data_IF_616357522113
#
_entry.id   IF_616357522113
#
_cell.length_a   1.000
_cell.length_b   1.000
_cell.length_c   1.000
_cell.angle_alpha   90.00
_cell.angle_beta   90.00
_cell.angle_gamma   90.00
#
_symmetry.space_group_name_H-M   'P 1'
#
loop_
_entity.id
_entity.type
_entity.pdbx_description
1 polymer ?
#
# COMPACT_ATOMS: atom_id res chain seq x y z
N UNK A 1 -26.84 22.03 15.49
CA UNK A 1 -26.01 22.84 15.78
C UNK A 1 -25.14 22.40 17.58
N UNK A 2 -23.92 22.13 17.08
CA UNK A 2 -23.47 22.01 18.61
C UNK A 2 -22.98 23.67 19.30
N UNK A 3 -21.93 23.12 20.61
CA UNK A 3 -21.59 24.63 21.07
C UNK A 3 -20.54 24.53 21.00
N UNK A 4 -19.86 25.34 21.74
CA UNK A 4 -18.24 25.84 22.05
C UNK A 4 -17.58 24.33 23.07
N UNK A 5 -18.12 22.83 23.01
CA UNK A 5 -18.03 21.67 23.94
C UNK A 5 -18.12 20.69 23.08
N UNK A 6 -16.94 19.73 23.50
CA UNK A 6 -17.43 18.18 23.19
C UNK A 6 -18.99 17.89 23.23
N UNK A 7 -19.81 18.27 21.74
CA UNK A 7 -21.26 16.96 21.93
C UNK A 7 -21.59 16.32 21.40
N UNK A 8 -22.43 15.65 20.87
CA UNK A 8 -23.10 14.50 20.62
C UNK A 8 -24.18 14.62 20.14
N UNK A 9 -24.19 14.62 18.52
CA UNK A 9 -25.40 14.97 18.04
C UNK A 9 -25.64 14.10 16.82
N UNK A 10 -27.27 14.02 16.83
CA UNK A 10 -27.77 12.97 16.05
C UNK A 10 -28.97 13.58 15.58
N UNK A 11 -28.65 13.59 13.96
CA UNK A 11 -29.93 13.91 12.57
C UNK A 11 -30.79 13.18 12.87
N UNK A 12 -31.86 12.98 11.56
CA UNK A 12 -33.12 12.64 11.73
C UNK A 12 -33.01 11.06 10.91
N UNK A 13 -34.30 11.03 10.01
CA UNK A 13 -33.93 10.08 8.86
C UNK A 13 -34.51 10.72 7.25
N UNK A 14 -34.07 12.27 7.39
CA UNK A 14 -34.29 12.96 6.63
C UNK A 14 -33.14 13.48 6.34
N UNK A 15 -32.88 14.48 4.94
CA UNK A 15 -31.71 15.59 4.52
C UNK A 15 -31.21 16.12 5.59
N UNK A 16 -30.51 16.11 6.36
CA UNK A 16 -30.19 17.07 7.80
C UNK A 16 -28.87 17.74 7.56
N UNK A 17 -28.89 19.13 7.87
CA UNK A 17 -27.31 19.56 7.69
C UNK A 17 -27.39 20.53 9.55
N UNK A 18 -26.21 19.74 9.65
CA UNK A 18 -24.98 19.42 10.69
C UNK A 18 -24.13 20.28 11.04
N UNK A 19 -23.73 21.01 12.75
CA UNK A 19 -22.90 21.83 12.72
C UNK A 19 -22.27 21.54 14.00
N UNK A 20 -20.92 20.91 14.34
CA UNK A 20 -19.93 20.61 15.41
C UNK A 20 -20.16 21.90 16.23
N UNK A 21 -18.91 22.53 16.00
CA UNK A 21 -18.79 24.25 16.07
C UNK A 21 -16.90 23.56 16.59
N UNK A 22 -16.95 24.13 17.84
CA UNK A 22 -15.62 23.85 18.67
C UNK A 22 -15.61 22.71 19.50
N UNK A 23 -14.32 21.67 19.42
CA UNK A 23 -14.74 20.75 20.34
C UNK A 23 -14.85 19.94 19.71
N UNK A 24 -14.41 18.85 20.52
CA UNK A 24 -14.20 17.65 19.82
C UNK A 24 -15.57 16.62 20.00
N UNK A 25 -16.47 16.94 18.73
CA UNK A 25 -17.56 16.41 18.80
C UNK A 25 -17.77 14.68 17.91
N UNK A 26 -19.08 14.37 18.36
CA UNK A 26 -19.33 13.14 17.59
C UNK A 26 -20.66 13.52 16.68
N UNK A 27 -21.17 13.73 15.79
CA UNK A 27 -22.07 13.58 14.75
C UNK A 27 -22.64 12.63 13.65
N UNK A 28 -23.50 12.36 13.84
CA UNK A 28 -24.16 10.82 13.29
C UNK A 28 -25.47 11.52 12.48
N UNK A 29 -25.38 11.33 11.01
CA UNK A 29 -26.48 11.88 10.20
C UNK A 29 -27.63 10.87 10.18
N UNK A 30 -27.60 9.70 10.29
CA UNK A 30 -28.83 9.30 9.60
C UNK A 30 -29.48 8.73 8.67
N UNK A 31 -30.16 8.32 8.29
CA UNK A 31 -30.65 8.00 6.58
C UNK A 31 -30.88 9.82 6.22
N UNK A 32 -30.67 9.44 5.43
CA UNK A 32 -30.96 10.92 4.09
C UNK A 32 -29.84 11.32 3.23
N UNK A 33 -29.60 12.69 2.93
CA UNK A 33 -28.19 13.02 2.15
C UNK A 33 -28.03 13.66 2.88
N UNK A 34 -26.58 13.84 3.84
CA UNK A 34 -26.75 14.76 5.10
C UNK A 34 -25.51 15.38 5.23
N UNK A 35 -25.56 16.84 5.27
CA UNK A 35 -24.61 17.85 5.29
C UNK A 35 -23.82 17.41 6.72
N UNK A 36 -22.86 17.16 7.14
CA UNK A 36 -21.74 17.25 8.35
C UNK A 36 -20.87 17.65 8.59
N UNK A 37 -20.46 19.27 9.20
CA UNK A 37 -19.08 20.02 9.61
C UNK A 37 -19.18 20.12 11.11
N UNK A 38 -17.72 19.24 11.32
CA UNK A 38 -16.90 19.41 12.88
C UNK A 38 -17.03 20.62 13.09
N UNK A 39 -15.90 21.20 12.35
CA UNK A 39 -15.51 22.29 12.74
C UNK A 39 -14.29 22.47 13.46
N UNK A 40 -13.77 23.21 14.55
CA UNK A 40 -12.57 23.30 14.85
C UNK A 40 -12.52 21.99 16.12
N UNK A 41 -11.00 21.65 16.16
CA UNK A 41 -10.67 20.44 17.09
C UNK A 41 -10.72 19.05 16.33
N UNK A 42 -10.37 17.68 17.09
CA UNK A 42 -10.40 16.87 16.05
C UNK A 42 -12.13 16.03 16.07
N UNK A 43 -12.73 15.85 15.76
CA UNK A 43 -14.44 15.45 15.47
C UNK A 43 -14.51 14.06 15.13
N UNK A 44 -15.76 13.45 15.03
CA UNK A 44 -15.67 12.06 14.23
C UNK A 44 -17.52 12.27 13.93
N UNK A 45 -17.42 12.51 12.57
CA UNK A 45 -18.50 12.45 11.60
C UNK A 45 -18.62 11.09 10.78
N UNK A 46 -19.95 10.28 11.05
CA UNK A 46 -21.02 9.35 10.59
C UNK A 46 -21.85 9.82 10.19
N UNK A 47 -21.96 9.57 8.34
CA UNK A 47 -23.09 9.59 7.27
C UNK A 47 -24.31 8.68 7.70
N UNK A 48 -23.92 7.30 7.51
CA UNK A 48 -24.35 6.54 8.05
C UNK A 48 -25.42 5.95 6.26
N UNK A 49 -26.35 6.57 6.17
CA UNK A 49 -27.05 5.92 5.19
C UNK A 49 -28.11 6.90 4.26
N UNK A 50 -27.37 7.02 2.68
CA UNK A 50 -27.51 8.24 1.92
C UNK A 50 -26.14 8.63 1.46
N UNK A 51 -26.43 9.70 0.76
CA UNK A 51 -25.09 10.58 -0.26
C UNK A 51 -25.32 11.50 0.51
N UNK A 52 -23.69 11.35 1.53
CA UNK A 52 -23.62 12.31 2.61
C UNK A 52 -21.96 13.53 2.13
N UNK A 53 -22.36 14.09 2.61
CA UNK A 53 -20.83 15.47 2.97
C UNK A 53 -20.18 15.43 3.57
N UNK A 54 -19.50 14.92 4.00
CA UNK A 54 -18.71 15.13 5.24
C UNK A 54 -17.41 16.19 5.32
N UNK A 55 -17.61 17.61 6.25
CA UNK A 55 -16.41 17.86 6.46
C UNK A 55 -15.76 17.84 7.93
N UNK A 56 -14.42 17.73 7.86
CA UNK A 56 -14.22 17.77 9.22
C UNK A 56 -13.49 19.16 9.84
N UNK A 57 -12.69 19.88 9.16
CA UNK A 57 -12.00 21.62 9.52
C UNK A 57 -10.97 21.33 9.88
N UNK A 58 -10.67 22.11 11.07
CA UNK A 58 -10.00 21.86 11.70
C UNK A 58 -9.27 21.17 12.78
N UNK A 59 -8.24 20.27 12.83
CA UNK A 59 -8.05 18.80 14.01
C UNK A 59 -7.81 17.82 13.46
N UNK A 60 -7.97 16.30 14.35
CA UNK A 60 -7.60 14.99 13.92
C UNK A 60 -9.16 14.57 13.68
N UNK A 61 -9.71 14.35 12.81
CA UNK A 61 -11.37 14.04 12.36
C UNK A 61 -11.46 12.80 12.00
N UNK A 62 -12.36 12.00 12.62
CA UNK A 62 -12.65 10.77 11.67
C UNK A 62 -13.89 10.85 10.85
N UNK A 63 -13.82 10.36 9.82
CA UNK A 63 -14.92 10.45 8.83
C UNK A 63 -14.81 8.78 7.94
N UNK A 64 -16.38 9.04 8.09
CA UNK A 64 -17.13 7.45 8.09
C UNK A 64 -18.58 8.37 7.13
N UNK A 65 -18.39 8.08 5.68
CA UNK A 65 -19.63 8.21 5.27
C UNK A 65 -20.53 7.59 5.43
N UNK A 66 -20.38 6.22 5.11
CA UNK A 66 -20.83 4.70 5.49
C UNK A 66 -21.62 4.46 4.71
N UNK A 67 -23.05 3.73 4.16
CA UNK A 67 -23.72 3.45 3.04
C UNK A 67 -24.01 4.58 2.01
N UNK A 68 -23.61 4.18 0.77
CA UNK A 68 -23.68 4.85 -0.66
C UNK A 68 -22.53 5.61 -0.95
N UNK A 69 -22.72 6.33 -1.61
CA UNK A 69 -21.53 7.20 -2.12
C UNK A 69 -21.52 8.56 -1.51
N UNK A 70 -20.25 8.87 -0.95
CA UNK A 70 -20.23 9.82 0.10
C UNK A 70 -18.60 11.07 -0.19
N UNK A 71 -18.77 12.09 0.13
CA UNK A 71 -18.01 12.92 -0.13
C UNK A 71 -17.20 13.55 1.01
N UNK A 72 -16.10 12.80 1.45
CA UNK A 72 -15.05 13.14 2.82
C UNK A 72 -14.28 14.37 2.49
N UNK A 73 -14.62 15.11 3.50
CA UNK A 73 -12.83 16.32 3.20
C UNK A 73 -12.89 16.77 4.88
N UNK A 74 -11.32 16.48 5.39
CA UNK A 74 -10.86 16.28 6.77
C UNK A 74 -10.31 17.66 6.71
N UNK A 75 -9.60 18.40 6.08
CA UNK A 75 -8.80 19.83 6.55
C UNK A 75 -7.22 20.22 6.83
N UNK A 76 -7.64 20.60 8.11
CA UNK A 76 -6.17 21.18 8.63
C UNK A 76 -5.83 19.89 9.64
N UNK A 77 -4.90 19.10 9.62
CA UNK A 77 -4.63 18.22 10.84
C UNK A 77 -4.31 16.88 9.94
N UNK A 78 -4.29 15.68 10.69
CA UNK A 78 -3.88 14.62 10.92
C UNK A 78 -5.43 13.60 10.53
N UNK A 79 -6.03 13.22 9.49
CA UNK A 79 -7.65 13.22 9.44
C UNK A 79 -7.28 11.26 9.16
N UNK A 80 -8.69 10.72 9.27
CA UNK A 80 -8.76 9.56 8.76
C UNK A 80 -10.41 9.10 8.53
N UNK A 81 -10.12 8.92 6.98
CA UNK A 81 -11.20 8.40 6.30
C UNK A 81 -11.31 7.00 6.00
N UNK A 82 -12.88 6.41 6.49
CA UNK A 82 -13.53 4.79 6.14
C UNK A 82 -13.59 5.39 5.23
N UNK A 83 -13.78 4.44 4.07
CA UNK A 83 -14.06 3.90 2.70
C UNK A 83 -14.43 2.41 2.36
N UNK A 84 -15.46 2.14 2.38
CA UNK A 84 -16.65 0.67 1.76
C UNK A 84 -17.29 0.95 1.05
N UNK A 85 -17.42 2.26 -0.11
CA UNK A 85 -17.84 1.84 -0.88
C UNK A 85 -17.13 2.94 -2.10
N UNK A 86 -17.36 1.94 -3.68
CA UNK A 86 -16.35 2.76 -4.33
C UNK A 86 -16.67 4.02 -4.91
N UNK A 87 -17.70 4.54 -4.59
CA UNK A 87 -18.51 6.06 -5.27
C UNK A 87 -17.53 6.78 -3.80
N UNK A 88 -17.14 6.50 -2.89
CA UNK A 88 -16.47 7.78 -1.84
C UNK A 88 -15.76 8.27 -2.45
N UNK A 89 -15.71 9.36 -2.28
CA UNK A 89 -14.78 10.16 -2.72
C UNK A 89 -13.21 11.09 -1.28
N UNK A 90 -12.91 10.85 -1.38
CA UNK A 90 -11.77 11.43 0.01
C UNK A 90 -11.09 12.90 -1.11
N UNK A 91 -11.02 13.85 0.04
CA UNK A 91 -10.31 15.26 -0.80
C UNK A 91 -9.49 15.82 0.26
N UNK A 92 -8.18 15.72 0.15
CA UNK A 92 -6.95 16.40 0.73
C UNK A 92 -6.56 17.70 0.18
N UNK A 93 -6.57 18.68 0.44
CA UNK A 93 -5.79 19.84 0.49
C UNK A 93 -4.06 19.91 0.68
N UNK A 94 -3.79 20.11 -0.14
CA UNK A 94 -1.85 20.04 -0.24
C UNK A 94 -1.21 20.97 0.31
N UNK A 95 -2.20 21.67 1.49
CA UNK A 95 -1.58 22.45 2.40
C UNK A 95 -0.65 22.41 3.61
N UNK A 96 0.56 23.77 3.63
CA UNK A 96 1.64 23.28 4.68
C UNK A 96 1.07 22.69 5.95
N UNK A 97 0.03 22.96 6.56
CA UNK A 97 -0.83 22.38 7.96
C UNK A 97 -1.60 20.94 7.61
N UNK A 98 -1.59 20.42 6.16
CA UNK A 98 -2.37 18.93 6.21
C UNK A 98 -1.97 18.39 5.98
N UNK A 99 -1.38 17.92 8.06
CA UNK A 99 -1.36 17.03 8.32
C UNK A 99 -0.71 15.60 7.61
N UNK A 100 -0.48 14.09 8.20
CA UNK A 100 -0.56 13.49 7.27
C UNK A 100 -1.80 12.35 7.45
N UNK A 101 -2.37 12.02 6.35
CA UNK A 101 -3.68 11.78 6.18
C UNK A 101 -3.67 9.91 5.90
N UNK A 102 -4.79 9.80 6.91
CA UNK A 102 -5.09 7.97 6.29
C UNK A 102 -5.99 7.75 5.94
N UNK A 103 -6.18 6.66 4.50
CA UNK A 103 -7.29 5.91 4.28
C UNK A 103 -7.13 4.41 4.96
N UNK A 104 -8.53 3.98 5.68
CA UNK A 104 -8.48 2.85 6.23
C UNK A 104 -9.74 2.18 5.09
N UNK A 105 -9.01 1.10 3.99
CA UNK A 105 -10.30 0.69 3.29
C UNK A 105 -10.59 -0.53 3.43
N UNK A 106 -11.87 -1.15 3.23
CA UNK A 106 -12.61 -2.34 3.13
C UNK A 106 -12.72 -3.02 1.17
N UNK A 107 -12.05 -2.60 0.59
CA UNK A 107 -12.30 -2.56 -0.62
C UNK A 107 -10.61 -1.74 -1.04
N UNK A 108 -10.94 -2.39 -2.86
CA UNK A 108 -9.64 -2.04 -3.53
C UNK A 108 -9.89 -0.11 -3.36
N UNK A 109 -8.45 0.38 -3.23
CA UNK A 109 -8.48 1.67 -3.16
C UNK A 109 -7.28 2.19 -3.87
N UNK A 110 -7.13 3.41 -4.59
CA UNK A 110 -5.97 4.26 -4.73
C UNK A 110 -6.21 5.33 -4.42
N UNK A 111 -5.09 5.41 -3.75
CA UNK A 111 -4.94 7.48 -2.86
C UNK A 111 -4.81 8.41 -3.24
N UNK A 112 -6.04 9.24 -2.88
CA UNK A 112 -6.50 10.64 -3.74
C UNK A 112 -4.60 11.48 -3.32
N UNK A 113 -4.83 12.81 -4.51
CA UNK A 113 -3.75 13.57 -4.16
C UNK A 113 -3.71 13.60 -2.73
N UNK A 114 -2.35 14.09 -1.89
CA UNK A 114 -2.15 14.57 -0.57
C UNK A 114 -2.55 14.02 0.76
N UNK A 115 -2.89 12.42 -0.01
CA UNK A 115 -2.99 11.02 1.10
C UNK A 115 -1.99 10.40 1.54
N UNK A 116 -1.43 10.47 2.31
CA UNK A 116 0.20 9.54 2.73
C UNK A 116 0.07 8.28 2.65
N UNK A 117 -1.22 7.72 4.08
CA UNK A 117 -1.48 6.34 4.25
C UNK A 117 -2.63 5.57 3.98
N UNK A 118 -2.31 4.39 3.14
CA UNK A 118 -3.22 3.42 2.74
C UNK A 118 -3.26 2.55 4.34
N UNK A 119 -4.55 1.66 4.29
CA UNK A 119 -4.86 0.62 5.69
C UNK A 119 -5.72 -0.26 4.95
N UNK A 120 -5.44 -1.31 3.89
CA UNK A 120 -6.08 -2.14 3.88
C UNK A 120 -7.00 -2.97 5.06
N UNK A 121 -8.25 -3.10 5.27
CA UNK A 121 -8.65 -4.05 6.37
C UNK A 121 -9.22 -5.02 5.78
N UNK A 122 -9.97 -6.24 7.13
CA UNK A 122 -10.15 -7.33 6.68
C UNK A 122 -9.37 -8.47 6.39
N UNK A 123 -9.46 -9.11 5.65
CA UNK A 123 -8.96 -10.38 5.13
C UNK A 123 -9.06 -10.86 4.07
N UNK A 124 -9.58 -10.23 2.54
CA UNK A 124 -10.06 -10.04 1.18
C UNK A 124 -9.03 -9.80 1.09
N UNK A 125 -8.81 -10.57 -0.78
CA UNK A 125 -7.66 -9.73 -1.22
C UNK A 125 -8.01 -8.51 -2.13
N UNK A 126 -7.98 -7.56 -1.19
CA UNK A 126 -7.91 -6.38 -1.93
C UNK A 126 -6.74 -5.67 -2.58
N UNK A 127 -6.62 -4.36 -3.18
CA UNK A 127 -5.23 -4.32 -3.58
C UNK A 127 -5.32 -2.28 -3.13
N UNK A 128 -4.18 -1.66 -3.47
CA UNK A 128 -3.57 -0.90 -2.83
C UNK A 128 -2.94 -0.01 -3.92
N UNK A 129 -3.51 1.36 -3.88
CA UNK A 129 -2.07 1.96 -4.45
C UNK A 129 -2.28 3.47 -4.05
N UNK A 130 -0.73 3.63 -4.27
CA UNK A 130 -0.23 5.30 -3.68
C UNK A 130 -1.05 6.52 -4.51
N UNK A 131 0.10 7.32 -4.43
CA UNK A 131 0.28 8.66 -5.59
C UNK A 131 1.50 8.80 -5.29
N UNK A 132 1.69 10.20 -6.05
CA UNK A 132 2.94 10.64 -6.07
C UNK A 132 3.85 11.45 -5.16
N UNK A 133 3.19 11.01 -3.85
CA UNK A 133 3.75 11.31 -2.75
C UNK A 133 4.74 10.20 -2.09
N UNK A 134 5.28 10.12 -0.47
CA UNK A 134 5.75 9.25 0.03
C UNK A 134 4.89 8.43 0.88
N UNK A 135 4.26 7.36 0.64
CA UNK A 135 3.03 6.72 0.57
C UNK A 135 3.14 5.55 1.73
N UNK A 136 2.96 5.17 2.84
CA UNK A 136 2.66 3.92 4.03
C UNK A 136 1.68 3.27 3.85
N UNK A 137 1.57 2.29 2.74
CA UNK A 137 0.73 1.41 2.14
C UNK A 137 0.60 -0.49 3.03
N UNK A 138 -0.09 -0.31 3.54
CA UNK A 138 -0.58 -2.14 4.78
C UNK A 138 -1.68 -2.71 4.18
N UNK A 139 -1.14 -3.43 3.17
CA UNK A 139 -1.75 -4.46 3.46
C UNK A 139 -2.52 -4.90 4.37
N UNK A 140 -3.52 -6.30 4.05
CA UNK A 140 -4.26 -6.78 5.21
C UNK A 140 -3.65 -8.36 4.87
N UNK A 141 -4.23 -9.45 5.48
CA UNK A 141 -4.32 -11.38 5.45
C UNK A 141 -4.02 -11.63 4.03
N UNK A 142 -4.71 -11.35 3.26
CA UNK A 142 -5.19 -11.65 2.09
C UNK A 142 -3.91 -11.27 0.67
N UNK A 143 -4.24 -12.27 -0.56
CA UNK A 143 -3.38 -11.75 -1.14
C UNK A 143 -3.75 -10.36 -2.08
N UNK A 144 -2.62 -9.41 -1.96
CA UNK A 144 -2.79 -8.19 -2.22
C UNK A 144 -1.76 -7.45 -3.72
N UNK A 145 -1.98 -7.15 -4.15
CA UNK A 145 -1.45 -6.32 -4.95
C UNK A 145 -1.43 -5.00 -4.52
N UNK A 146 -0.41 -4.27 -4.15
CA UNK A 146 0.15 -3.16 -3.97
C UNK A 146 1.30 -2.37 -4.78
N UNK A 147 0.84 -0.91 -5.13
CA UNK A 147 1.62 -0.29 -5.80
C UNK A 147 1.96 1.04 -5.14
N UNK A 148 3.34 1.39 -5.42
CA UNK A 148 3.51 2.58 -4.33
C UNK A 148 3.38 4.21 -5.27
N UNK A 149 3.84 3.77 -6.91
CA UNK A 149 4.30 4.31 -8.02
C UNK A 149 5.38 5.36 -7.71
N UNK A 150 5.34 6.67 -7.54
CA UNK A 150 6.34 7.38 -7.50
C UNK A 150 6.95 8.07 -5.91
N UNK A 151 7.92 8.03 -5.53
CA UNK A 151 8.29 8.47 -4.20
C UNK A 151 9.05 7.67 -3.68
N UNK A 152 9.61 7.85 -1.98
CA UNK A 152 10.24 7.09 -1.40
C UNK A 152 9.09 6.16 -0.21
N UNK A 153 8.73 4.99 -0.84
CA UNK A 153 7.51 4.55 -0.34
C UNK A 153 7.68 3.38 0.45
N UNK A 154 6.87 2.81 1.50
CA UNK A 154 7.10 1.83 2.23
C UNK A 154 6.01 0.73 2.05
N UNK A 155 5.78 -0.21 1.52
CA UNK A 155 4.45 -1.38 1.31
C UNK A 155 4.76 -2.23 2.49
N UNK A 156 3.55 -2.96 2.72
CA UNK A 156 3.54 -3.93 3.67
C UNK A 156 2.45 -5.23 3.29
N UNK A 157 3.17 -5.86 2.84
CA UNK A 157 1.82 -7.18 1.89
C UNK A 157 1.63 -8.00 3.10
N UNK A 158 1.90 -8.62 4.89
CA UNK A 158 1.55 -9.22 5.80
C UNK A 158 1.83 -10.77 5.45
N UNK A 159 0.26 -11.22 5.30
CA UNK A 159 -0.03 -12.68 5.37
C UNK A 159 -0.57 -12.71 3.86
N UNK A 160 -0.07 -13.21 3.01
CA UNK A 160 -0.66 -13.77 1.79
C UNK A 160 0.23 -13.96 0.55
N UNK A 161 0.21 -14.05 -0.75
CA UNK A 161 0.88 -14.06 -1.89
C UNK A 161 0.65 -13.10 -1.96
N UNK A 162 1.86 -11.75 -2.21
CA UNK A 162 1.07 -10.30 -2.29
C UNK A 162 2.29 -9.89 -3.36
N UNK A 163 2.02 -8.92 -4.21
CA UNK A 163 2.47 -8.30 -5.34
C UNK A 163 2.68 -6.67 -4.89
N UNK A 164 4.13 -6.84 -5.28
CA UNK A 164 4.63 -5.19 -4.38
C UNK A 164 5.35 -4.58 -5.53
N UNK A 165 4.85 -3.42 -5.68
CA UNK A 165 5.71 -2.66 -6.89
C UNK A 165 5.96 -1.22 -6.26
N UNK A 166 6.68 -0.78 -5.88
CA UNK A 166 7.35 0.53 -5.31
C UNK A 166 7.46 1.37 -6.53
N UNK A 167 7.66 1.08 -7.43
CA UNK A 167 7.62 1.92 -8.64
C UNK A 167 9.10 2.98 -9.00
N UNK A 168 8.81 4.51 -9.02
CA UNK A 168 10.08 5.27 -8.91
C UNK A 168 10.54 5.52 -7.70
N UNK A 169 11.53 5.44 -6.92
CA UNK A 169 11.66 5.69 -5.71
C UNK A 169 12.75 5.09 -5.31
N UNK A 170 12.94 5.16 -3.51
CA UNK A 170 14.02 4.17 -3.08
C UNK A 170 12.91 3.60 -1.66
N UNK A 171 12.31 2.21 -2.14
CA UNK A 171 11.33 2.12 -1.74
C UNK A 171 11.89 0.82 -0.80
N UNK A 172 10.60 0.75 0.72
CA UNK A 172 10.85 -0.33 1.49
C UNK A 172 9.88 -1.74 0.77
N UNK A 173 9.80 -2.87 0.88
CA UNK A 173 8.99 -3.70 0.17
C UNK A 173 8.90 -4.50 1.26
N UNK A 174 8.01 -5.12 2.32
CA UNK A 174 8.30 -5.71 2.90
C UNK A 174 6.78 -6.47 2.80
N UNK A 175 7.26 -7.90 2.48
CA UNK A 175 6.54 -8.70 1.52
C UNK A 175 5.54 -9.73 3.25
N UNK A 176 6.41 -10.34 3.59
CA UNK A 176 5.98 -10.90 5.00
C UNK A 176 5.74 -12.54 4.96
N UNK A 177 4.54 -12.97 5.23
CA UNK A 177 4.66 -14.68 5.01
C UNK A 177 3.81 -15.12 3.56
N UNK A 178 4.64 -16.01 3.23
CA UNK A 178 3.28 -16.52 1.68
C UNK A 178 4.41 -16.60 0.45
N UNK A 179 3.88 -16.38 -0.47
CA UNK A 179 4.71 -16.51 -1.58
C UNK A 179 4.74 -15.00 -2.70
N UNK A 180 5.48 -14.35 -2.12
CA UNK A 180 5.39 -12.93 -2.51
C UNK A 180 6.37 -12.32 -3.90
N UNK A 181 5.75 -11.88 -5.03
CA UNK A 181 6.10 -11.17 -5.74
C UNK A 181 6.90 -9.59 -5.70
N UNK A 182 7.86 -9.32 -5.74
CA UNK A 182 8.06 -7.80 -5.62
C UNK A 182 8.64 -7.37 -7.55
N UNK A 183 8.61 -6.61 -7.84
CA UNK A 183 8.30 -6.01 -9.24
C UNK A 183 10.03 -4.76 -9.07
N UNK A 184 10.45 -5.15 -10.08
CA UNK A 184 11.56 -3.89 -10.06
C UNK A 184 11.76 -3.74 -11.69
N UNK A 185 11.96 -2.79 -11.67
CA UNK A 185 12.19 -1.93 -13.01
C UNK A 185 13.46 -1.05 -13.49
N UNK A 186 14.11 -0.75 -14.76
CA UNK A 186 15.04 0.33 -14.53
C UNK A 186 14.18 1.60 -14.42
N UNK A 187 15.11 2.46 -13.74
CA UNK A 187 14.72 3.90 -13.34
C UNK A 187 13.69 3.76 -11.78
N UNK A 188 13.61 2.59 -11.58
CA UNK A 188 12.89 1.90 -9.76
C UNK A 188 13.94 3.01 -8.51
N UNK A 189 15.13 3.23 -8.87
CA UNK A 189 16.37 3.37 -8.12
C UNK A 189 16.10 2.70 -6.98
N UNK A 190 16.60 2.90 -5.81
CA UNK A 190 17.24 1.39 -4.87
C UNK A 190 16.26 1.57 -3.69
N UNK A 191 15.95 0.47 -3.66
CA UNK A 191 15.20 -0.32 -3.12
C UNK A 191 15.46 -1.01 -2.13
N UNK A 192 14.96 -1.64 -0.92
CA UNK A 192 15.12 -2.41 -0.27
C UNK A 192 13.69 -3.52 0.31
N UNK A 193 14.21 -4.55 0.37
CA UNK A 193 13.14 -5.74 0.09
C UNK A 193 13.78 -6.60 1.74
N UNK A 194 12.69 -6.62 2.53
CA UNK A 194 12.51 -7.57 3.80
C UNK A 194 11.64 -8.15 3.40
N UNK A 195 11.66 -9.61 3.92
CA UNK A 195 10.79 -11.42 3.89
C UNK A 195 11.28 -11.96 4.99
N UNK A 196 10.17 -12.53 5.00
CA UNK A 196 9.40 -13.53 6.54
C UNK A 196 9.44 -14.96 6.09
N UNK A 197 9.02 -15.23 5.42
CA UNK A 197 8.97 -16.25 4.94
C UNK A 197 8.81 -16.92 3.52
N UNK A 198 8.89 -17.76 2.52
CA UNK A 198 8.53 -17.92 1.56
C UNK A 198 8.73 -18.67 0.49
N UNK A 199 7.97 -18.87 -0.82
CA UNK A 199 9.11 -19.14 -2.31
C UNK A 199 9.08 -18.25 -2.89
N UNK A 200 9.80 -17.09 -2.97
CA UNK A 200 9.16 -15.82 -3.23
C UNK A 200 9.94 -15.35 -4.45
N UNK A 201 9.81 -14.07 -5.14
CA UNK A 201 10.36 -13.70 -6.61
C UNK A 201 10.58 -12.41 -6.52
N UNK A 202 11.47 -12.17 -6.88
CA UNK A 202 11.93 -10.63 -7.48
C UNK A 202 11.93 -11.01 -8.93
N UNK A 203 10.66 -10.26 -9.74
CA UNK A 203 10.71 -9.87 -10.87
C UNK A 203 10.66 -8.99 -11.66
N UNK A 204 11.78 -8.81 -13.30
CA UNK A 204 12.40 -7.93 -13.30
C UNK A 204 11.72 -7.90 -14.74
N UNK A 205 11.47 -5.94 -14.63
CA UNK A 205 10.73 -5.48 -15.77
C UNK A 205 11.43 -5.97 -16.95
N UNK A 206 10.59 -5.68 -19.01
CA UNK A 206 11.32 -5.64 -20.12
C UNK A 206 12.39 -4.66 -20.34
N UNK A 207 13.21 -5.35 -20.29
CA UNK A 207 14.54 -4.79 -21.23
C UNK A 207 15.83 -4.76 -20.13
N UNK A 208 15.36 -5.28 -18.99
CA UNK A 208 16.50 -6.07 -18.00
C UNK A 208 16.93 -7.78 -18.63
N UNK A 209 17.78 -7.68 -18.66
CA UNK A 209 18.47 -9.18 -19.01
C UNK A 209 19.13 -10.04 -17.85
N UNK A 210 19.64 -11.32 -17.58
CA UNK A 210 20.13 -11.74 -16.74
C UNK A 210 21.62 -11.46 -16.88
N UNK A 211 22.29 -10.94 -17.27
CA UNK A 211 23.69 -10.50 -18.51
C UNK A 211 23.72 -8.83 -17.53
N UNK A 212 22.67 -8.15 -16.97
CA UNK A 212 22.57 -7.20 -16.61
C UNK A 212 22.27 -6.96 -14.89
N UNK A 213 22.44 -7.92 -14.98
CA UNK A 213 22.14 -8.39 -12.95
C UNK A 213 23.74 -8.57 -12.78
N UNK A 214 24.25 -7.63 -11.50
CA UNK A 214 25.25 -7.89 -10.81
C UNK A 214 24.64 -8.16 -9.18
N UNK A 215 25.51 -8.95 -8.71
CA UNK A 215 25.23 -9.45 -7.50
C UNK A 215 26.34 -9.10 -6.41
N UNK A 216 25.77 -8.74 -5.29
CA UNK A 216 26.92 -8.33 -4.42
C UNK A 216 26.90 -8.60 -3.10
N UNK A 217 28.08 -9.02 -1.93
CA UNK A 217 27.20 -8.59 -0.91
C UNK A 217 28.00 -7.51 0.06
N UNK A 218 27.16 -7.37 0.77
CA UNK A 218 27.42 -6.47 1.91
C UNK A 218 26.74 -6.41 2.97
N UNK A 219 27.82 -6.71 4.12
CA UNK A 219 27.18 -7.68 5.77
C UNK A 219 26.22 -8.84 5.58
N UNK A 220 25.43 -8.69 5.93
CA UNK A 220 24.14 -9.75 5.95
C UNK A 220 22.83 -9.74 4.35
N UNK A 221 23.70 -8.53 4.10
CA UNK A 221 22.64 -8.35 3.16
C UNK A 221 23.46 -8.83 1.15
N UNK A 222 22.22 -8.96 0.63
CA UNK A 222 22.41 -9.25 -1.13
C UNK A 222 22.15 -8.03 -1.64
N UNK A 223 22.78 -7.36 -2.60
CA UNK A 223 22.16 -6.26 -3.15
C UNK A 223 22.68 -6.56 -4.76
N UNK A 224 21.37 -6.51 -5.49
CA UNK A 224 20.96 -6.89 -7.10
C UNK A 224 21.28 -5.28 -7.79
N UNK A 225 22.11 -5.22 -8.14
CA UNK A 225 22.50 -3.93 -8.96
C UNK A 225 21.71 -4.27 -10.52
N UNK A 226 21.44 -3.52 -11.07
CA UNK A 226 20.96 -3.27 -12.57
C UNK A 226 21.04 -2.10 -13.23
N UNK A 227 22.35 -2.17 -13.76
CA UNK A 227 23.39 -1.03 -14.39
C UNK A 227 24.00 -0.46 -13.41
N UNK A 228 24.11 0.99 -13.45
CA UNK A 228 24.41 1.78 -12.18
C UNK A 228 24.21 2.46 -11.62
N UNK A 229 22.78 2.97 -11.64
CA UNK A 229 21.73 3.56 -10.78
C UNK A 229 20.85 2.92 -9.87
N UNK A 230 20.58 1.86 -10.58
CA UNK A 230 19.26 1.04 -10.00
C UNK A 230 20.08 0.26 -8.87
N UNK A 231 18.89 -0.38 -7.85
CA UNK A 231 19.63 -1.62 -7.45
C UNK A 231 18.32 -2.12 -6.32
N UNK A 232 18.15 -3.46 -5.93
CA UNK A 232 17.14 -4.07 -4.82
C UNK A 232 18.45 -4.20 -3.86
N UNK A 233 18.20 -3.80 -2.43
CA UNK A 233 19.17 -4.86 -1.50
C UNK A 233 18.44 -5.42 -1.15
N UNK A 234 18.18 -6.92 -0.64
CA UNK A 234 17.41 -7.84 -0.14
C UNK A 234 18.29 -7.65 1.64
N UNK A 235 17.26 -7.16 2.39
CA UNK A 235 17.95 -7.76 4.00
C UNK A 235 18.16 -9.31 4.45
N UNK A 236 19.13 -9.00 4.91
CA UNK A 236 19.58 -10.09 6.07
C UNK A 236 19.42 -11.60 5.19
N UNK A 237 19.25 -11.34 3.68
CA UNK A 237 19.54 -12.50 3.08
C UNK A 237 20.68 -14.40 3.36
N UNK A 238 21.62 -13.35 3.76
CA UNK A 238 22.71 -14.13 4.64
C UNK A 238 22.76 -14.82 6.28
N UNK A 239 21.84 -14.47 6.67
CA UNK A 239 21.42 -14.84 7.73
C UNK A 239 20.47 -15.71 8.05
N UNK A 240 19.94 -16.17 7.36
CA UNK A 240 18.87 -17.40 7.25
C UNK A 240 18.02 -17.58 6.32
N UNK A 241 16.98 -18.55 5.99
CA UNK A 241 16.47 -18.96 4.74
C UNK A 241 15.20 -18.22 4.52
N UNK A 242 14.57 -17.56 5.52
CA UNK A 242 13.85 -16.69 5.68
C UNK A 242 13.30 -14.99 4.84
N UNK A 243 14.95 -14.67 4.66
CA UNK A 243 14.91 -13.69 4.29
C UNK A 243 15.33 -13.68 2.68
N UNK A 244 15.21 -15.30 2.32
CA UNK A 244 15.45 -14.98 0.96
C UNK A 244 14.91 -15.01 -0.21
N UNK A 245 14.65 -14.45 -1.42
CA UNK A 245 13.97 -14.61 -2.59
C UNK A 245 14.39 -15.75 -3.02
N UNK A 246 14.02 -17.06 -3.56
CA UNK A 246 14.21 -18.53 -4.18
C UNK A 246 14.00 -17.77 -5.69
N UNK A 247 13.51 -16.69 -6.27
CA UNK A 247 13.46 -17.35 -7.66
C UNK A 247 13.58 -15.43 -8.34
N UNK A 248 14.48 -15.08 -9.27
CA UNK A 248 14.94 -14.21 -10.17
C UNK A 248 14.10 -13.99 -11.44
N UNK A 249 12.81 -13.86 -11.50
CA UNK A 249 12.27 -14.04 -12.51
C UNK A 249 12.26 -12.75 -13.89
N UNK A 250 12.50 -13.35 -15.08
CA UNK A 250 12.72 -12.43 -16.44
C UNK A 250 11.44 -12.04 -17.44
N UNK A 251 11.36 -11.25 -17.91
CA UNK A 251 10.43 -10.59 -18.77
C UNK A 251 10.31 -11.82 -20.06
N UNK A 252 11.03 -12.55 -20.10
CA UNK A 252 11.14 -13.79 -21.48
C UNK A 252 10.55 -15.06 -20.72
N UNK A 253 10.68 -14.74 -19.61
CA UNK A 253 9.82 -16.10 -18.70
C UNK A 253 11.02 -17.33 -18.15
N UNK A 254 12.06 -16.23 -18.53
CA UNK A 254 13.04 -17.20 -17.55
C UNK A 254 13.30 -17.37 -15.81
N UNK A 255 13.52 -17.72 -15.42
CA UNK A 255 13.98 -18.54 -13.54
C UNK A 255 15.15 -18.59 -13.34
N UNK A 256 16.04 -17.67 -12.92
CA UNK A 256 17.36 -17.98 -12.23
C UNK A 256 17.25 -17.66 -10.59
N UNK A 257 18.20 -18.61 -9.88
CA UNK A 257 18.50 -18.95 -8.78
C UNK A 257 19.75 -18.03 -8.12
N UNK A 258 20.40 -17.33 -7.12
CA UNK A 258 21.51 -17.56 -6.77
C UNK A 258 22.37 -18.18 -6.12
N UNK A 259 23.24 -18.43 -6.89
CA UNK A 259 24.41 -19.65 -6.82
C UNK A 259 25.74 -18.76 -6.17
N UNK A 260 26.14 -19.64 -5.23
CA UNK A 260 27.64 -18.94 -4.56
C UNK A 260 28.15 -19.33 -3.81
N UNK A 261 29.78 -18.90 -3.53
CA UNK A 261 30.31 -18.90 -1.93
C UNK A 261 31.09 -17.25 -1.59
N UNK A 262 31.67 -17.27 -0.64
CA UNK A 262 31.76 -15.93 -0.25
C UNK A 262 31.73 -14.77 -0.62
N UNK A 263 32.48 -14.20 -1.61
CA UNK A 263 32.01 -12.58 -2.45
C UNK A 263 31.56 -13.13 -3.68
N UNK A 264 31.76 -13.98 -4.30
CA UNK A 264 31.14 -14.24 -5.49
C UNK A 264 29.80 -15.02 -5.50
N UNK A 265 28.99 -14.28 -6.35
CA UNK A 265 27.60 -14.81 -6.22
C UNK A 265 27.18 -14.41 -8.04
N UNK A 266 26.29 -15.25 -8.42
CA UNK A 266 25.51 -15.32 -9.89
C UNK A 266 24.67 -15.63 -9.59
N UNK A 267 23.57 -15.36 -11.01
CA UNK A 267 22.61 -15.66 -11.40
C UNK A 267 22.48 -17.12 -11.96
N UNK A 268 22.23 -18.54 -11.70
CA UNK A 268 22.44 -19.27 -12.32
C UNK A 268 20.78 -20.16 -12.68
N UNK A 269 20.83 -20.45 -14.05
CA UNK A 269 19.77 -20.53 -14.63
C UNK A 269 18.69 -21.79 -13.99
N UNK A 270 17.56 -21.90 -13.86
CA UNK A 270 16.47 -23.04 -12.97
C UNK A 270 15.86 -23.76 -14.32
N UNK A 271 16.89 -24.75 -14.56
CA UNK A 271 16.39 -25.82 -15.78
C UNK A 271 15.39 -26.78 -15.46
N UNK A 272 14.22 -25.90 -15.92
CA UNK A 272 13.08 -26.96 -15.87
C UNK A 272 13.58 -28.21 -16.55
N UNK A 273 13.54 -29.41 -15.87
CA UNK A 273 13.42 -30.67 -16.08
C UNK A 273 12.74 -31.06 -17.35
N UNK A 274 12.52 -30.80 -18.50
CA UNK A 274 12.08 -31.65 -19.71
C UNK A 274 11.76 -33.04 -19.22
N UNK A 275 10.53 -33.39 -18.66
CA UNK A 275 10.08 -35.05 -19.23
C UNK A 275 10.84 -35.54 -20.61
N UNK A 276 11.76 -35.98 -20.11
CA UNK A 276 12.13 -37.16 -21.53
C UNK A 276 11.26 -38.29 -20.70
N UNK A 277 9.88 -38.20 -21.88
CA UNK A 277 9.55 -39.02 -22.65
C UNK A 277 10.90 -40.07 -23.30
N UNK A 278 11.11 -41.46 -23.01
CA UNK A 278 11.97 -41.97 -23.75
C UNK A 278 10.77 -42.66 -24.04
N UNK A 279 10.51 -42.47 -25.74
CA UNK A 279 9.96 -43.17 -26.85
C UNK A 279 10.58 -44.38 -26.78
N UNK A 280 9.76 -45.40 -26.61
CA UNK A 280 10.45 -47.10 -26.06
C UNK A 280 10.55 -47.41 -28.01
N UNK A 281 11.77 -47.87 -28.62
CA UNK A 281 11.71 -48.54 -29.43
C UNK A 281 10.87 -49.10 -29.79
N UNK A 282 10.14 -49.42 -30.38
CA UNK A 282 9.30 -50.61 -31.28
C UNK A 282 9.78 -50.64 -32.95
#
# INVERSE_FOLDING_TARGET
MGTDKKDTIYGTGGEDVIYGGDGADVIYGGDGNDTLQGGNNGDSLYGQAGKDYLQGGDGNDYLNGGADADIMRGGDGNDVYFVDHKGDEVIEYGNLNGGIDTVRSVIDYTLTDNVEHLFLQGSGNLNGTGNALNNDINGNSGDNHLYGLAGDDCLVGKDGNDYLDGGIGNDVLIGGTGNDTYFFDKGYGRDTIQDESGNDTLQFGKGISASDVLLSKSGNNLTVSVGNSDSVTIDDWFSGNNHKIENFKFADGSTYEVTGHGDYYSLSAVNSIQQQTQVPSI
#
